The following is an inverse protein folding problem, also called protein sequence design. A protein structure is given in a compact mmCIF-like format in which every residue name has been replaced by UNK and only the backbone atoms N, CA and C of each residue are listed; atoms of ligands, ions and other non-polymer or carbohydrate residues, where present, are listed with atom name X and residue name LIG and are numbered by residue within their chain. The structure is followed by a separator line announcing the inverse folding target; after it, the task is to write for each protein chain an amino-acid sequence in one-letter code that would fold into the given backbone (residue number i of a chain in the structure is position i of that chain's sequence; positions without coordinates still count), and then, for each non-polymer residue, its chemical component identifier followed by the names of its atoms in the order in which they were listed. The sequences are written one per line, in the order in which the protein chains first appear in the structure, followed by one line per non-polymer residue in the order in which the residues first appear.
data_IF_601577277881
#
_entry.id   IF_601577277881
#
_cell.length_a   1.000
_cell.length_b   1.000
_cell.length_c   1.000
_cell.angle_alpha   90.00
_cell.angle_beta   90.00
_cell.angle_gamma   90.00
#
_symmetry.space_group_name_H-M   'P 1'
#
loop_
_entity.id
_entity.type
_entity.pdbx_description
1 polymer ?
#
# COMPACT_ATOMS: atom_id res chain seq x y z
N UNK A 1 0.11 -9.38 10.12
CA UNK A 1 1.40 -8.56 9.57
C UNK A 1 1.85 -8.89 7.73
N UNK A 2 2.30 -7.24 7.64
CA UNK A 2 1.83 -7.53 6.10
C UNK A 2 3.12 -8.01 5.43
N UNK A 3 3.04 -8.63 3.85
CA UNK A 3 3.75 -9.33 3.53
C UNK A 3 4.96 -8.32 2.76
N UNK A 4 5.46 -7.53 2.85
CA UNK A 4 6.57 -6.52 3.34
C UNK A 4 7.35 -6.83 4.29
N UNK A 5 7.09 -7.59 5.01
CA UNK A 5 8.17 -8.15 6.05
C UNK A 5 8.46 -9.78 5.79
N UNK A 6 8.06 -10.00 4.95
CA UNK A 6 8.52 -11.10 4.70
C UNK A 6 9.78 -11.64 4.27
N UNK A 7 9.81 -10.66 3.01
CA UNK A 7 11.60 -10.56 2.70
C UNK A 7 12.02 -10.77 3.62
N UNK A 8 12.38 -9.01 4.69
CA UNK A 8 13.15 -8.97 5.91
C UNK A 8 13.41 -9.94 6.63
N UNK A 9 12.26 -11.25 6.96
CA UNK A 9 12.86 -12.02 8.09
C UNK A 9 12.93 -13.62 7.10
N UNK A 10 13.04 -13.51 5.73
CA UNK A 10 14.37 -14.78 5.37
C UNK A 10 15.44 -14.53 6.05
N UNK A 11 16.07 -13.86 6.01
CA UNK A 11 17.59 -14.07 6.54
C UNK A 11 17.70 -13.94 8.22
N UNK A 12 16.39 -13.65 9.01
CA UNK A 12 16.33 -13.45 10.69
C UNK A 12 15.71 -15.23 10.82
N UNK A 13 15.48 -15.90 9.87
CA UNK A 13 14.56 -17.34 10.31
C UNK A 13 15.61 -18.47 11.32
N UNK A 14 16.91 -18.10 10.93
CA UNK A 14 17.63 -18.77 11.55
C UNK A 14 18.19 -18.16 12.78
N UNK A 15 17.44 -17.21 13.34
CA UNK A 15 18.56 -16.84 14.48
C UNK A 15 17.47 -16.91 15.61
N UNK A 16 17.97 -17.18 17.18
CA UNK A 16 17.47 -17.19 18.18
C UNK A 16 15.70 -16.72 18.09
N UNK A 17 14.95 -16.83 19.01
CA UNK A 17 13.37 -16.11 18.84
C UNK A 17 13.66 -14.85 19.55
N UNK A 18 14.68 -14.36 20.73
CA UNK A 18 14.65 -13.29 20.72
C UNK A 18 15.39 -12.19 19.73
N UNK A 19 16.09 -12.59 19.03
CA UNK A 19 17.30 -12.06 17.70
C UNK A 19 16.11 -11.67 16.76
N UNK A 20 14.90 -12.62 16.57
CA UNK A 20 13.69 -12.68 15.52
C UNK A 20 12.68 -11.45 16.28
N UNK A 21 12.56 -11.46 17.62
CA UNK A 21 11.81 -9.81 18.18
C UNK A 21 12.58 -8.74 18.04
N UNK A 22 13.79 -8.27 18.61
CA UNK A 22 14.70 -7.38 18.30
C UNK A 22 14.25 -7.26 16.75
N UNK A 23 14.73 -7.56 15.74
CA UNK A 23 14.73 -7.25 14.31
C UNK A 23 13.30 -6.75 13.96
N UNK A 24 12.52 -7.68 14.15
CA UNK A 24 10.62 -7.64 13.91
C UNK A 24 10.47 -6.08 14.55
N UNK A 25 10.64 -5.49 16.08
CA UNK A 25 10.82 -4.34 16.62
C UNK A 25 11.51 -3.11 15.76
N UNK A 26 12.65 -3.42 15.93
CA UNK A 26 13.63 -2.78 15.35
C UNK A 26 12.91 -2.18 13.75
N UNK A 27 12.89 -2.98 13.20
CA UNK A 27 12.32 -2.61 11.68
C UNK A 27 11.50 -2.24 11.84
N UNK A 28 10.04 -2.34 12.76
CA UNK A 28 8.48 -1.79 13.11
C UNK A 28 9.13 -0.28 13.16
N UNK A 29 10.08 0.12 14.10
CA UNK A 29 10.25 1.46 14.69
C UNK A 29 11.02 2.45 13.73
N UNK A 30 11.89 1.55 12.89
CA UNK A 30 12.27 2.40 11.50
C UNK A 30 11.28 2.53 10.61
N UNK A 31 10.51 2.02 10.34
CA UNK A 31 9.47 1.86 9.59
C UNK A 31 8.73 3.08 9.94
N UNK A 32 8.05 3.22 10.99
CA UNK A 32 7.15 4.02 11.03
C UNK A 32 7.63 5.27 11.42
N UNK A 33 8.91 5.32 11.82
CA UNK A 33 10.09 6.44 11.55
C UNK A 33 10.31 7.38 10.32
N UNK A 34 10.73 6.55 9.51
CA UNK A 34 10.73 7.27 8.13
C UNK A 34 9.23 7.38 7.47
N UNK A 35 8.22 6.74 7.73
CA UNK A 35 6.83 7.04 7.26
C UNK A 35 6.16 8.44 8.11
N UNK A 36 6.82 8.53 9.46
CA UNK A 36 6.23 9.94 10.33
C UNK A 36 6.47 11.10 9.45
N UNK A 37 8.45 10.70 9.58
CA UNK A 37 9.21 12.13 8.61
C UNK A 37 8.30 12.47 7.31
N UNK A 38 8.47 11.29 6.72
CA UNK A 38 7.79 11.66 4.92
C UNK A 38 6.79 12.42 5.12
N UNK A 39 5.82 11.60 6.27
CA UNK A 39 4.25 12.77 6.36
C UNK A 39 4.58 14.03 6.68
N UNK A 40 5.29 14.07 7.41
CA UNK A 40 5.73 15.43 8.15
C UNK A 40 6.29 16.42 6.54
N UNK A 41 7.06 16.13 5.79
CA UNK A 41 7.88 16.82 4.51
C UNK A 41 6.22 17.00 3.85
N UNK A 42 5.21 15.83 3.88
CA UNK A 42 4.24 16.01 2.93
C UNK A 42 3.45 17.28 3.43
N UNK A 43 3.19 17.24 4.43
CA UNK A 43 2.31 18.37 5.46
C UNK A 43 2.93 19.68 4.95
N UNK A 44 4.86 19.82 5.20
CA UNK A 44 5.55 21.21 4.96
C UNK A 44 4.76 21.59 3.53
N UNK A 45 4.90 20.91 2.57
CA UNK A 45 4.64 21.23 1.11
C UNK A 45 3.52 21.21 0.86
N UNK A 46 2.60 21.49 1.85
CA UNK A 46 0.83 21.62 1.60
C UNK A 46 0.29 20.62 0.67
N UNK A 47 0.62 19.62 0.77
CA UNK A 47 0.20 18.36 0.04
C UNK A 47 -1.21 18.00 0.39
N UNK A 48 -2.59 18.00 -0.66
CA UNK A 48 -3.59 17.44 0.05
C UNK A 48 -3.69 15.34 0.15
N UNK A 49 -2.66 14.70 -0.64
CA UNK A 49 -2.71 13.42 -0.69
C UNK A 49 -1.05 12.81 -0.69
N UNK A 50 -1.55 11.72 0.09
CA UNK A 50 0.26 10.90 -0.08
C UNK A 50 0.79 11.34 -1.38
N UNK A 51 2.16 11.23 -1.39
CA UNK A 51 2.48 10.99 -2.90
C UNK A 51 2.13 10.14 -4.28
N UNK A 52 1.91 9.20 -3.55
CA UNK A 52 1.17 8.34 -4.82
C UNK A 52 0.26 8.76 -5.91
N UNK A 53 -0.49 8.99 -4.60
CA UNK A 53 -2.31 9.79 -5.76
C UNK A 53 -2.04 10.98 -6.60
N UNK A 54 -0.71 12.10 -5.01
CA UNK A 54 -0.34 13.11 -6.14
C UNK A 54 0.31 12.64 -7.73
N UNK A 55 1.34 11.81 -7.72
CA UNK A 55 2.12 11.72 -8.53
C UNK A 55 1.02 11.16 -9.72
N UNK A 56 -0.14 10.36 -9.36
CA UNK A 56 -0.69 9.85 -10.59
C UNK A 56 -1.79 10.30 -10.78
N UNK A 57 -2.04 11.63 -10.02
CA UNK A 57 -3.27 12.05 -10.61
C UNK A 57 -2.58 13.48 -11.03
N UNK A 58 -1.82 14.06 -10.66
CA UNK A 58 -1.07 14.74 -12.35
C UNK A 58 -0.66 14.58 -13.01
N UNK A 59 -0.47 12.59 -12.89
CA UNK A 59 0.30 12.10 -14.38
C UNK A 59 -0.90 11.94 -15.25
N UNK A 60 -2.57 11.39 -14.80
CA UNK A 60 -3.25 11.90 -15.55
C UNK A 60 -3.86 13.12 -16.01
N UNK A 61 -4.00 14.02 -15.39
CA UNK A 61 -4.45 15.40 -15.84
C UNK A 61 -3.37 15.87 -16.54
N UNK A 62 -2.51 15.88 -16.80
CA UNK A 62 -1.69 15.86 -18.05
C UNK A 62 -2.03 15.47 -19.35
N UNK A 63 -2.48 14.08 -19.02
CA UNK A 63 -2.82 13.07 -20.36
C UNK A 63 -3.99 12.87 -20.52
N UNK A 64 -5.20 14.08 -19.76
CA UNK A 64 -6.55 14.71 -20.30
C UNK A 64 -6.77 15.58 -21.07
N UNK A 65 -5.52 16.63 -20.92
CA UNK A 65 -5.47 17.76 -21.97
C UNK A 65 -5.95 17.52 -23.17
N UNK A 66 -5.57 16.21 -24.14
CA UNK A 66 -5.73 16.45 -25.46
C UNK A 66 -7.49 15.56 -25.66
N UNK A 67 -7.97 15.28 -24.54
CA UNK A 67 -8.85 14.52 -24.90
C UNK A 67 -10.59 15.54 -25.38
N UNK A 68 -11.23 15.06 -26.07
CA UNK A 68 -12.56 15.81 -26.55
C UNK A 68 -14.01 15.13 -25.35
N UNK A 69 -14.20 15.75 -24.91
CA UNK A 69 -15.63 15.76 -24.55
C UNK A 69 -17.04 16.13 -25.02
N UNK A 70 -17.75 15.01 -24.84
CA UNK A 70 -19.41 14.79 -25.18
C UNK A 70 -20.74 14.48 -24.08
N UNK A 71 -20.97 15.62 -23.90
CA UNK A 71 -21.76 15.98 -22.73
C UNK A 71 -23.19 14.82 -23.10
N UNK A 72 -23.75 14.62 -22.04
CA UNK A 72 -25.03 13.48 -22.66
C UNK A 72 -25.92 14.15 -21.81
N UNK A 73 -26.13 14.24 -20.44
CA UNK A 73 -27.40 14.61 -19.07
C UNK A 73 -26.52 15.76 -18.31
N UNK A 74 -26.46 16.64 -18.34
CA UNK A 74 -26.23 17.60 -17.15
C UNK A 74 -27.05 17.26 -15.85
N UNK A 75 -27.87 16.57 -15.53
CA UNK A 75 -28.80 16.50 -14.26
C UNK A 75 -28.06 14.72 -14.15
N UNK A 76 -27.74 14.36 -14.52
CA UNK A 76 -26.87 12.68 -14.71
C UNK A 76 -25.79 12.70 -14.60
N UNK A 77 -24.52 13.93 -14.93
CA UNK A 77 -23.52 13.89 -15.07
C UNK A 77 -22.39 12.94 -16.04
N UNK A 78 -23.27 12.78 -17.38
CA UNK A 78 -23.21 11.56 -17.98
C UNK A 78 -22.61 11.91 -19.08
N UNK A 79 -20.94 11.51 -19.40
CA UNK A 79 -20.32 12.19 -20.49
C UNK A 79 -19.44 10.84 -21.51
N UNK A 80 -19.07 11.24 -22.62
CA UNK A 80 -18.16 10.09 -23.42
C UNK A 80 -16.84 10.62 -23.61
N UNK A 81 -16.01 10.31 -23.55
CA UNK A 81 -14.65 10.98 -23.52
C UNK A 81 -13.84 10.20 -24.77
N UNK A 82 -13.57 11.21 -26.10
CA UNK A 82 -12.52 10.54 -27.10
C UNK A 82 -11.41 10.43 -26.36
N UNK A 83 -10.28 9.70 -26.85
CA UNK A 83 -9.01 9.70 -26.90
C UNK A 83 -8.08 8.77 -28.16
N UNK A 84 -7.28 9.62 -28.43
CA UNK A 84 -6.25 8.88 -29.54
C UNK A 84 -5.07 7.96 -29.12
N UNK A 85 -5.29 6.79 -29.22
CA UNK A 85 -4.46 5.70 -28.81
C UNK A 85 -2.34 6.27 -29.48
N UNK A 86 -1.81 5.81 -28.61
CA UNK A 86 -0.84 6.03 -29.12
C UNK A 86 -0.36 6.17 -30.80
N UNK A 87 -0.50 5.17 -31.18
CA UNK A 87 -0.55 4.82 -32.84
C UNK A 87 -0.86 5.52 -33.38
N UNK A 88 -1.74 6.27 -33.18
CA UNK A 88 -2.30 7.35 -34.13
C UNK A 88 -3.66 7.54 -34.92
N UNK A 89 -4.17 6.20 -34.94
CA UNK A 89 -5.01 6.02 -36.27
C UNK A 89 -6.62 5.63 -35.27
N UNK A 90 -6.55 5.27 -34.29
CA UNK A 90 -7.90 4.55 -33.66
C UNK A 90 -8.26 5.30 -32.36
N UNK A 91 -9.75 5.53 -32.86
CA UNK A 91 -10.11 6.74 -31.76
C UNK A 91 -11.12 5.71 -30.62
N UNK A 92 -10.47 6.16 -29.51
CA UNK A 92 -11.57 4.88 -28.70
C UNK A 92 -12.51 5.83 -27.56
N UNK A 93 -13.93 5.28 -27.41
CA UNK A 93 -14.44 6.27 -26.21
C UNK A 93 -14.57 5.60 -25.31
N UNK A 94 -14.96 6.41 -23.87
CA UNK A 94 -15.01 6.08 -22.20
C UNK A 94 -15.64 6.67 -22.41
N UNK A 95 -16.79 6.19 -21.42
CA UNK A 95 -17.97 6.61 -20.70
C UNK A 95 -17.82 6.89 -19.27
N UNK A 96 -17.82 8.45 -19.08
CA UNK A 96 -17.75 8.71 -17.51
C UNK A 96 -19.36 8.38 -17.10
N UNK A 97 -19.50 8.08 -15.77
CA UNK A 97 -20.89 8.52 -14.74
C UNK A 97 -20.07 9.74 -13.58
N UNK A 98 -20.09 10.24 -13.81
CA UNK A 98 -19.39 10.73 -12.35
C UNK A 98 -20.12 10.77 -11.06
N UNK A 99 -21.47 10.49 -11.25
CA UNK A 99 -22.40 10.53 -10.16
C UNK A 99 -21.75 9.26 -9.13
N UNK A 100 -21.21 7.94 -9.94
CA UNK A 100 -21.03 6.96 -9.70
C UNK A 100 -19.56 6.56 -9.37
N UNK A 101 -18.84 8.16 -9.98
CA UNK A 101 -17.45 7.46 -9.63
C UNK A 101 -17.04 6.77 -10.61
N UNK A 102 -17.54 5.99 -11.85
CA UNK A 102 -17.30 5.25 -12.32
C UNK A 102 -16.86 5.92 -14.30
N UNK A 103 -15.66 4.88 -14.95
CA UNK A 103 -15.25 5.32 -15.64
C UNK A 103 -15.48 3.54 -16.98
N UNK A 104 -15.66 3.85 -17.94
CA UNK A 104 -15.88 2.95 -18.53
C UNK A 104 -13.92 1.71 -18.31
N UNK A 105 -12.99 2.25 -18.18
CA UNK A 105 -11.77 2.12 -18.43
C UNK A 105 -11.39 1.62 -17.01
N UNK A 106 -12.25 0.95 -16.13
CA UNK A 106 -12.26 0.96 -14.83
C UNK A 106 -11.17 1.21 -13.80
N UNK A 107 -10.48 2.14 -14.13
CA UNK A 107 -9.19 2.34 -13.31
C UNK A 107 -9.76 3.65 -12.37
N UNK A 108 -10.89 4.59 -12.09
CA UNK A 108 -11.42 5.17 -11.12
C UNK A 108 -11.53 4.29 -10.05
N UNK A 109 -12.70 3.26 -10.26
CA UNK A 109 -12.95 2.10 -9.71
C UNK A 109 -11.58 1.13 -8.53
N UNK A 110 -10.63 1.00 -9.13
CA UNK A 110 -9.22 0.02 -9.05
C UNK A 110 -8.85 1.14 -8.30
N UNK A 111 -8.14 2.24 -8.70
CA UNK A 111 -7.15 3.02 -7.71
C UNK A 111 -7.73 3.85 -6.80
N UNK A 112 -9.11 4.11 -7.12
CA UNK A 112 -10.16 4.93 -6.24
C UNK A 112 -9.73 6.53 -6.21
N UNK A 113 -9.00 6.57 -7.67
CA UNK A 113 -8.61 7.80 -7.85
C UNK A 113 -8.66 8.27 -9.66
N UNK A 114 -9.66 9.74 -9.46
CA UNK A 114 -10.39 9.60 -10.85
C UNK A 114 -9.31 9.86 -11.95
N UNK A 115 -9.75 8.98 -12.97
CA UNK A 115 -8.43 8.66 -14.08
C UNK A 115 -8.61 9.75 -14.99
N UNK A 116 -7.82 10.06 -15.86
CA UNK A 116 -7.45 10.52 -16.72
C UNK A 116 -9.04 10.95 -17.58
N UNK A 117 -9.71 10.38 -17.92
CA UNK A 117 -10.98 10.21 -18.91
C UNK A 117 -12.16 10.82 -17.66
N UNK A 118 -11.93 10.68 -16.50
CA UNK A 118 -12.74 11.25 -15.74
C UNK A 118 -12.43 12.70 -15.08
N UNK A 119 -11.31 12.74 -14.78
CA UNK A 119 -10.67 14.34 -14.91
C UNK A 119 -11.15 15.29 -15.74
N UNK A 120 -11.03 14.84 -17.33
CA UNK A 120 -11.37 15.51 -18.42
C UNK A 120 -13.21 15.83 -18.10
N UNK A 121 -13.95 14.86 -17.88
CA UNK A 121 -15.04 15.04 -17.81
C UNK A 121 -15.49 15.73 -16.61
N UNK A 122 -15.19 15.70 -15.26
CA UNK A 122 -15.15 16.29 -14.22
C UNK A 122 -14.55 17.62 -14.35
N UNK A 123 -13.68 18.24 -15.37
CA UNK A 123 -13.65 19.71 -15.37
C UNK A 123 -14.34 20.18 -16.77
N UNK A 124 -14.71 19.21 -17.20
CA UNK A 124 -16.31 19.47 -18.54
C UNK A 124 -17.18 19.53 -17.56
N UNK A 125 -17.84 19.21 -16.47
CA UNK A 125 -18.99 19.71 -15.67
C UNK A 125 -18.73 21.01 -14.52
N UNK A 126 -16.97 21.78 -14.69
CA UNK A 126 -16.97 22.73 -14.03
C UNK A 126 -17.26 21.52 -12.34
N UNK A 127 -16.67 20.25 -12.16
CA UNK A 127 -16.47 19.77 -10.69
C UNK A 127 -15.04 19.31 -10.64
N UNK A 128 -14.75 19.90 -9.15
CA UNK A 128 -13.43 19.27 -8.52
C UNK A 128 -13.45 17.61 -8.73
N UNK A 129 -12.51 17.83 -10.04
CA UNK A 129 -12.03 15.54 -9.80
C UNK A 129 -11.05 15.54 -8.46
N UNK A 130 -10.59 16.70 -7.90
CA UNK A 130 -9.68 16.55 -6.45
C UNK A 130 -10.85 16.22 -5.37
N UNK A 131 -11.86 16.37 -5.33
CA UNK A 131 -12.51 16.14 -4.71
C UNK A 131 -13.48 14.41 -4.18
N UNK A 132 -12.83 13.98 -5.79
CA UNK A 132 -13.41 12.63 -6.00
C UNK A 132 -11.98 11.12 -4.98
N UNK A 133 -11.48 12.06 -5.24
CA UNK A 133 -9.63 10.59 -4.72
C UNK A 133 -10.56 10.24 -3.45
N UNK A 134 -10.07 9.40 -3.37
CA UNK A 134 -10.65 8.66 -1.56
C UNK A 134 -9.74 8.91 -0.74
N UNK A 135 -10.92 8.72 0.60
CA UNK A 135 -10.08 9.39 1.67
C UNK A 135 -8.82 9.17 2.34
N UNK A 136 -9.02 7.36 2.29
CA UNK A 136 -7.91 7.01 2.62
C UNK A 136 -6.46 7.54 1.81
N UNK A 137 -6.06 8.00 0.67
CA UNK A 137 -4.81 8.88 0.27
C UNK A 137 -4.94 9.94 0.64
N UNK A 138 -5.65 10.92 1.55
CA UNK A 138 -6.09 11.73 2.34
C UNK A 138 -4.86 11.76 3.45
N UNK A 139 -3.74 12.93 3.16
CA UNK A 139 -2.30 12.90 3.92
C UNK A 139 -2.79 13.38 5.63
N UNK A 140 -4.20 13.62 6.07
CA UNK A 140 -4.64 13.12 7.76
C UNK A 140 -4.72 12.10 7.79
N UNK A 141 -5.11 11.06 6.94
CA UNK A 141 -5.11 9.75 7.28
C UNK A 141 -3.76 9.09 7.17
N UNK A 142 -3.12 9.81 6.14
CA UNK A 142 -1.82 8.83 6.57
C UNK A 142 -1.59 9.24 7.76
N UNK A 143 -1.00 10.42 8.55
CA UNK A 143 -0.67 10.88 9.44
C UNK A 143 -0.81 10.53 10.58
N UNK A 144 -2.36 10.28 10.82
CA UNK A 144 -3.10 9.57 12.41
C UNK A 144 -2.64 7.91 12.14
N UNK A 145 -2.25 7.44 11.07
CA UNK A 145 -2.19 5.83 10.86
C UNK A 145 -0.51 5.68 11.62
N UNK A 146 0.82 7.32 11.20
CA UNK A 146 1.88 6.82 11.64
C UNK A 146 2.14 8.04 12.88
N UNK A 147 1.02 8.24 13.72
CA UNK A 147 1.58 9.13 14.93
C UNK A 147 1.53 8.45 16.26
N UNK A 148 1.68 7.28 16.06
CA UNK A 148 2.15 6.59 17.36
C UNK A 148 3.38 6.37 17.18
N UNK A 149 3.71 6.51 18.54
CA UNK A 149 5.41 5.95 18.75
C UNK A 149 5.58 4.96 19.53
N UNK A 150 6.83 4.22 19.40
CA UNK A 150 7.59 2.94 20.30
C UNK A 150 8.39 3.67 21.21
N UNK A 151 7.73 2.86 22.60
CA UNK A 151 8.98 2.98 23.10
C UNK A 151 10.06 2.29 23.30
N UNK A 152 11.17 2.52 23.90
CA UNK A 152 12.60 2.10 23.93
C UNK A 152 12.17 1.19 24.88
N UNK A 153 12.86 -0.55 24.43
CA UNK A 153 13.24 -1.69 25.56
C UNK A 153 14.38 -0.97 26.24
N UNK A 154 14.37 -1.14 27.26
CA UNK A 154 15.12 -0.96 28.69
C UNK A 154 16.30 -2.70 28.30
N UNK A 155 17.49 -2.28 28.75
CA UNK A 155 18.49 -3.67 28.67
C UNK A 155 18.19 -4.48 29.80
N UNK A 156 18.33 -6.05 29.30
CA UNK A 156 17.72 -6.93 30.39
C UNK A 156 17.84 -6.85 31.62
N UNK A 157 18.69 -5.97 32.04
CA UNK A 157 19.43 -6.15 33.30
C UNK A 157 17.94 -5.03 34.65
N UNK A 158 16.99 -4.75 33.93
CA UNK A 158 16.42 -3.78 34.21
C UNK A 158 14.81 -4.42 34.13
N UNK A 159 14.45 -5.96 33.64
CA UNK A 159 13.67 -6.28 33.29
C UNK A 159 13.04 -6.91 34.54
N UNK A 160 11.91 -7.09 34.90
CA UNK A 160 10.86 -7.72 36.26
C UNK A 160 11.48 -8.96 35.90
N UNK A 161 11.23 -9.82 36.95
CA UNK A 161 11.54 -11.24 37.06
C UNK A 161 10.15 -12.00 36.66
N UNK A 162 9.62 -13.18 35.72
CA UNK A 162 8.93 -13.04 35.07
C UNK A 162 7.63 -14.36 36.11
N UNK A 163 7.08 -13.52 36.05
CA UNK A 163 5.27 -14.48 37.03
C UNK A 163 5.14 -15.52 36.21
N UNK A 164 5.94 -16.20 35.58
CA UNK A 164 5.48 -17.74 34.78
C UNK A 164 7.26 -18.22 34.59
N UNK A 165 6.27 -19.75 34.23
CA UNK A 165 7.33 -20.55 34.07
C UNK A 165 7.45 -21.25 32.78
N UNK A 166 8.39 -20.95 31.62
CA UNK A 166 8.43 -21.78 30.90
C UNK A 166 8.23 -23.00 31.12
N UNK A 167 7.08 -23.65 30.66
CA UNK A 167 7.31 -25.53 30.81
C UNK A 167 7.05 -25.65 28.89
N UNK A 168 8.42 -26.39 28.37
CA UNK A 168 8.22 -27.37 27.71
C UNK A 168 6.89 -28.24 27.54
N UNK A 169 6.11 -28.86 26.70
CA UNK A 169 4.99 -29.32 26.28
C UNK A 169 5.74 -30.68 26.05
N UNK A 170 5.29 -31.33 27.00
CA UNK A 170 6.03 -33.23 27.37
C UNK A 170 5.58 -34.07 26.30
N UNK A 171 4.31 -33.65 25.54
CA UNK A 171 3.71 -34.50 24.44
C UNK A 171 4.17 -33.87 23.38
N UNK A 172 5.54 -32.73 23.19
CA UNK A 172 6.41 -32.84 21.82
C UNK A 172 7.35 -33.53 21.70
N UNK A 173 7.08 -35.14 21.66
CA UNK A 173 7.60 -36.25 21.40
C UNK A 173 9.55 -35.68 20.93
N UNK A 174 9.85 -36.08 21.75
CA UNK A 174 11.49 -36.45 22.04
C UNK A 174 11.20 -37.62 20.77
N UNK A 175 12.07 -38.04 19.56
CA UNK A 175 11.94 -38.46 18.65
C UNK A 175 12.54 -39.58 19.09
N UNK A 176 11.72 -41.15 19.85
CA UNK A 176 11.87 -42.01 19.97
C UNK A 176 12.36 -43.08 19.15
N UNK A 177 12.87 -42.26 18.20
CA UNK A 177 13.82 -43.57 17.03
C UNK A 177 15.31 -42.09 16.12
N UNK A 178 16.49 -42.87 16.03
CA UNK A 178 17.34 -42.20 15.61
C UNK A 178 17.02 -41.44 14.31
N UNK A 179 16.68 -40.20 14.82
CA UNK A 179 16.49 -39.20 13.19
C UNK A 179 16.28 -38.08 13.50
N UNK A 180 16.34 -36.79 12.08
CA UNK A 180 15.54 -36.17 12.39
C UNK A 180 14.09 -36.48 11.79
N UNK A 181 12.93 -35.88 13.02
CA UNK A 181 11.61 -35.86 12.26
C UNK A 181 11.41 -35.36 11.17
N UNK A 182 11.21 -35.72 10.32
CA UNK A 182 10.21 -35.41 9.05
C UNK A 182 9.76 -33.88 9.46
N UNK A 183 9.64 -32.93 8.51
CA UNK A 183 8.87 -31.64 8.25
C UNK A 183 7.66 -31.66 8.08
N UNK A 184 6.70 -31.06 9.18
CA UNK A 184 5.40 -31.34 8.52
C UNK A 184 4.80 -30.27 7.64
N UNK A 185 5.85 -29.53 7.61
CA UNK A 185 5.67 -28.00 6.86
C UNK A 185 5.53 -28.28 5.67
N UNK A 186 4.28 -27.03 5.09
CA UNK A 186 4.90 -27.19 3.53
C UNK A 186 5.88 -26.06 3.14
N UNK A 187 6.70 -26.48 2.41
CA UNK A 187 7.31 -25.39 2.19
C UNK A 187 6.90 -24.02 0.77
N UNK A 188 7.29 -22.72 1.05
CA UNK A 188 6.79 -21.82 0.49
C UNK A 188 7.49 -20.56 -0.20
N UNK A 189 7.21 -19.78 -0.57
CA UNK A 189 8.02 -18.56 -1.11
C UNK A 189 9.15 -18.52 -0.41
N UNK A 190 9.35 -18.41 0.71
CA UNK A 190 10.07 -18.08 1.98
C UNK A 190 11.34 -19.20 1.84
N UNK A 191 11.22 -20.21 1.55
CA UNK A 191 12.25 -21.16 1.35
C UNK A 191 13.15 -21.58 -0.06
N UNK A 192 12.43 -21.06 -1.00
CA UNK A 192 13.24 -20.44 -2.02
C UNK A 192 14.75 -19.90 -1.83
N UNK A 193 15.74 -20.43 -2.34
CA UNK A 193 16.53 -19.67 -2.37
C UNK A 193 17.05 -18.46 -3.30
N UNK A 194 17.03 -17.49 -3.87
CA UNK A 194 17.33 -16.23 -4.46
C UNK A 194 18.41 -16.70 -5.69
N UNK A 195 18.06 -17.23 -6.39
CA UNK A 195 18.87 -17.13 -8.08
C UNK A 195 19.38 -16.09 -7.92
N UNK A 196 20.32 -15.75 -7.88
CA UNK A 196 21.62 -14.39 -8.25
C UNK A 196 21.46 -14.40 -9.66
N UNK A 197 20.56 -13.71 -10.24
CA UNK A 197 20.78 -12.87 -11.70
C UNK A 197 21.93 -12.27 -11.74
N UNK A 198 22.63 -13.21 -12.86
CA UNK A 198 24.33 -12.72 -13.15
C UNK A 198 24.26 -11.24 -14.45
#
# INVERSE_FOLDING_TARGET
MSECINGVLKGARRLPVSALVEIILERTVHYFRVRAIKGHKMLQNNQLWMDFACKMFISWQQKAVEYTIMKYSHSQQFASVVTRRQNGHEINTHVVKIANRECSCSKWNQFGIPCSHSQKVCGGYNISAASMVKDYYGLMAYNNTYSKHFEPVQSEDYWDDPNFQLVHDPTIRISTCPGRNQTTRIHNEMDWRQTRAR
#
